data_IF_597509715105
#
_entry.id   IF_597509715105
#
_cell.length_a   1.000
_cell.length_b   1.000
_cell.length_c   1.000
_cell.angle_alpha   90.00
_cell.angle_beta   90.00
_cell.angle_gamma   90.00
#
_symmetry.space_group_name_H-M   'P 1'
#
loop_
_entity.id
_entity.type
_entity.pdbx_description
1 polymer ?
#
# COMPACT_ATOMS: atom_id res chain seq x y z
N UNK A 1 -39.00 -25.87 -26.26
CA UNK A 1 -38.41 -25.24 -25.85
C UNK A 1 -36.80 -25.95 -25.30
N UNK A 2 -36.18 -26.66 -26.53
CA UNK A 2 -35.20 -27.61 -25.93
C UNK A 2 -33.96 -26.45 -25.51
N UNK A 3 -33.35 -26.60 -24.35
CA UNK A 3 -32.25 -25.79 -23.84
C UNK A 3 -30.79 -26.44 -24.37
N UNK A 4 -30.35 -25.36 -25.41
CA UNK A 4 -28.98 -25.53 -26.01
C UNK A 4 -28.08 -26.06 -24.91
N UNK A 5 -27.42 -26.96 -24.82
CA UNK A 5 -26.43 -27.28 -23.89
C UNK A 5 -25.31 -26.33 -23.88
N UNK A 6 -24.99 -25.82 -22.71
CA UNK A 6 -23.81 -24.75 -22.68
C UNK A 6 -22.78 -25.65 -22.53
N UNK A 7 -22.37 -25.26 -24.22
CA UNK A 7 -20.35 -25.86 -24.63
C UNK A 7 -19.59 -25.44 -23.49
N UNK A 8 -19.22 -26.17 -22.34
CA UNK A 8 -18.22 -25.90 -21.74
C UNK A 8 -17.07 -25.79 -22.06
N UNK A 9 -16.39 -24.46 -22.54
CA UNK A 9 -14.87 -24.43 -23.28
C UNK A 9 -14.13 -25.47 -22.51
N UNK A 10 -13.06 -26.28 -23.30
CA UNK A 10 -12.11 -27.03 -22.61
C UNK A 10 -11.61 -25.93 -21.76
N UNK A 11 -11.42 -26.03 -20.78
CA UNK A 11 -10.11 -25.39 -19.84
C UNK A 11 -9.25 -25.56 -20.31
N UNK A 12 -7.99 -24.91 -20.88
CA UNK A 12 -6.95 -25.13 -21.44
C UNK A 12 -5.92 -25.27 -19.89
N UNK A 13 -5.67 -26.98 -19.56
CA UNK A 13 -5.12 -27.62 -18.70
C UNK A 13 -3.76 -27.07 -18.54
N UNK A 14 -3.16 -26.72 -19.54
CA UNK A 14 -1.60 -26.02 -19.78
C UNK A 14 -1.54 -24.76 -18.72
N UNK A 15 -2.61 -24.22 -18.96
CA UNK A 15 -2.68 -22.98 -17.84
C UNK A 15 -2.97 -23.38 -15.64
N UNK A 16 -3.24 -24.28 -15.77
CA UNK A 16 -3.11 -24.56 -14.29
C UNK A 16 -1.50 -24.58 -13.56
N UNK A 17 -1.60 -24.05 -12.67
CA UNK A 17 -0.63 -24.51 -11.88
C UNK A 17 -0.75 -25.21 -10.89
N UNK A 18 -0.28 -26.59 -10.91
CA UNK A 18 -0.84 -27.26 -9.73
C UNK A 18 0.86 -27.01 -8.75
N UNK A 19 -0.14 -26.71 -7.83
CA UNK A 19 0.73 -26.37 -6.44
C UNK A 19 0.13 -27.74 -5.22
N UNK A 20 1.42 -28.06 -4.52
CA UNK A 20 1.10 -29.29 -3.44
C UNK A 20 0.57 -28.20 -2.61
N UNK A 21 -0.99 -28.77 -1.96
CA UNK A 21 -1.73 -28.43 -1.13
C UNK A 21 -0.76 -28.18 0.03
N UNK A 22 -0.51 -27.26 0.98
CA UNK A 22 0.19 -26.61 2.26
C UNK A 22 -0.94 -26.79 3.03
N UNK A 23 -1.07 -27.56 3.82
CA UNK A 23 -1.92 -27.91 5.01
C UNK A 23 -3.13 -28.83 5.38
N UNK A 24 -4.20 -28.24 6.16
CA UNK A 24 -5.32 -29.54 6.53
C UNK A 24 -6.35 -29.78 4.90
N UNK A 25 -5.96 -28.22 4.68
CA UNK A 25 -7.58 -28.40 3.74
C UNK A 25 -7.57 -27.84 2.54
N UNK A 26 -7.59 -28.81 1.39
CA UNK A 26 -7.71 -28.28 0.35
C UNK A 26 -8.89 -27.36 0.09
N UNK A 27 -8.57 -26.14 -0.41
CA UNK A 27 -9.70 -24.84 -0.22
C UNK A 27 -10.59 -24.97 -1.79
N UNK A 28 -10.21 -26.12 -2.84
CA UNK A 28 -10.36 -25.81 -4.27
C UNK A 28 -10.07 -24.82 -5.03
N UNK A 29 -9.12 -24.06 -4.49
CA UNK A 29 -8.71 -22.78 -5.33
C UNK A 29 -8.14 -23.62 -6.73
N UNK A 30 -8.12 -23.26 -7.55
CA UNK A 30 -7.22 -23.28 -8.82
C UNK A 30 -6.97 -22.13 -8.90
N UNK A 31 -5.07 -22.72 -9.38
CA UNK A 31 -4.35 -21.47 -9.63
C UNK A 31 -3.69 -21.06 -11.12
N UNK A 32 -4.50 -20.23 -11.95
CA UNK A 32 -4.41 -19.88 -12.96
C UNK A 32 -3.09 -19.11 -13.51
N UNK A 33 -2.40 -19.76 -14.38
CA UNK A 33 -1.18 -18.59 -15.28
C UNK A 33 -1.68 -17.49 -15.67
N UNK A 34 -1.23 -16.78 -14.46
CA UNK A 34 -1.65 -14.98 -14.54
C UNK A 34 -0.73 -13.86 -15.05
N UNK A 35 0.54 -14.38 -14.60
CA UNK A 35 2.07 -14.01 -14.81
C UNK A 35 2.93 -14.84 -15.60
N UNK A 36 3.44 -14.96 -16.83
CA UNK A 36 3.86 -15.96 -17.46
C UNK A 36 5.57 -16.18 -17.02
N UNK A 37 6.59 -17.29 -16.67
CA UNK A 37 7.85 -17.21 -16.54
C UNK A 37 8.73 -16.12 -17.53
N UNK A 38 9.56 -15.67 -17.13
CA UNK A 38 10.28 -15.17 -18.31
C UNK A 38 9.80 -13.71 -18.59
N UNK A 39 8.89 -13.27 -18.26
CA UNK A 39 8.14 -11.67 -18.46
C UNK A 39 9.03 -10.58 -17.43
N UNK A 40 9.08 -9.55 -17.89
CA UNK A 40 9.40 -8.24 -17.07
C UNK A 40 7.97 -7.68 -16.99
N UNK A 41 7.89 -7.16 -16.15
CA UNK A 41 6.87 -6.55 -15.38
C UNK A 41 7.22 -4.77 -14.65
N UNK A 42 6.57 -3.53 -15.30
CA UNK A 42 7.10 -2.50 -14.59
C UNK A 42 5.85 -1.70 -14.72
N UNK A 43 5.68 -0.78 -13.56
CA UNK A 43 4.74 -0.11 -13.19
C UNK A 43 4.71 0.93 -12.02
N UNK A 44 3.72 1.86 -11.97
CA UNK A 44 3.72 2.49 -10.91
C UNK A 44 2.57 2.53 -9.59
N UNK A 45 2.75 2.37 -8.49
CA UNK A 45 2.03 2.26 -7.71
C UNK A 45 1.64 3.64 -7.08
N UNK A 46 0.71 4.58 -7.05
CA UNK A 46 0.55 5.78 -6.32
C UNK A 46 -0.67 5.44 -4.88
N UNK A 47 0.03 5.82 -4.32
CA UNK A 47 -0.98 6.15 -2.95
C UNK A 47 -1.61 7.45 -2.37
N UNK A 48 -2.50 7.84 -2.49
CA UNK A 48 -2.94 9.39 -1.68
C UNK A 48 -3.74 8.70 -0.72
N UNK A 49 -3.59 8.81 0.63
CA UNK A 49 -4.71 9.06 2.14
C UNK A 49 -4.71 10.95 2.29
N UNK A 50 -5.76 11.35 2.44
CA UNK A 50 -5.96 11.98 3.07
C UNK A 50 -7.37 11.79 4.82
N UNK A 51 -6.68 12.41 5.63
CA UNK A 51 -8.07 12.40 6.57
C UNK A 51 -7.66 13.99 7.21
N UNK A 52 -8.73 13.86 7.42
CA UNK A 52 -9.32 15.39 7.85
C UNK A 52 -10.57 15.05 8.96
N UNK A 53 -10.22 15.95 10.30
CA UNK A 53 -11.68 15.20 11.79
C UNK A 53 -11.15 16.84 12.15
N UNK A 54 -12.77 17.09 11.89
CA UNK A 54 -13.12 18.65 12.53
C UNK A 54 -13.75 18.18 13.84
N UNK A 55 -13.37 18.67 15.02
CA UNK A 55 -13.96 18.17 15.97
C UNK A 55 -13.99 16.92 16.32
N UNK A 56 -13.01 16.17 16.39
CA UNK A 56 -13.63 15.04 16.67
C UNK A 56 -13.86 14.29 18.40
N UNK A 57 -14.96 14.16 18.86
CA UNK A 57 -15.05 13.84 20.03
C UNK A 57 -14.50 11.94 20.50
N UNK A 58 -14.26 10.93 19.46
CA UNK A 58 -14.37 9.96 19.34
C UNK A 58 -12.94 9.22 19.88
N UNK A 59 -11.95 9.83 19.92
CA UNK A 59 -10.75 9.51 20.22
C UNK A 59 -9.82 9.30 21.47
N UNK A 60 -10.64 10.29 22.20
CA UNK A 60 -10.12 10.43 23.67
C UNK A 60 -11.06 11.08 24.46
N UNK A 61 -12.07 10.57 25.54
CA UNK A 61 -12.65 11.73 26.33
C UNK A 61 -11.90 12.85 27.16
N UNK A 62 -10.39 12.95 26.89
CA UNK A 62 -9.79 13.89 27.45
C UNK A 62 -9.35 14.97 26.55
N UNK A 63 -9.76 14.69 25.38
CA UNK A 63 -9.12 15.76 24.32
C UNK A 63 -10.58 16.33 23.53
N UNK A 64 -10.70 17.98 24.19
CA UNK A 64 -11.52 18.62 23.47
C UNK A 64 -11.24 19.30 21.78
N UNK A 65 -12.25 19.75 21.21
CA UNK A 65 -11.57 19.94 19.90
C UNK A 65 -10.39 20.46 19.22
N UNK A 66 -10.20 19.01 18.66
CA UNK A 66 -8.71 18.39 17.68
C UNK A 66 -9.21 18.58 16.36
N UNK A 67 -8.61 19.96 15.86
CA UNK A 67 -8.54 19.76 14.32
C UNK A 67 -7.70 19.19 13.80
N UNK A 68 -7.30 17.99 13.38
CA UNK A 68 -6.53 17.17 12.60
C UNK A 68 -6.15 17.01 11.42
N UNK A 69 -5.19 17.49 9.95
CA UNK A 69 -5.05 17.28 8.89
C UNK A 69 -4.48 16.42 8.54
N UNK A 70 -4.40 15.06 7.92
CA UNK A 70 -3.35 14.65 7.47
C UNK A 70 -3.30 13.98 6.36
N UNK A 71 -2.44 14.38 5.37
CA UNK A 71 -2.54 13.95 4.15
C UNK A 71 -0.90 13.27 3.58
N UNK A 72 -1.33 12.20 2.89
CA UNK A 72 -0.02 11.33 2.15
C UNK A 72 -0.03 11.40 1.36
N UNK A 73 1.12 11.14 -0.17
CA UNK A 73 0.93 11.38 -1.28
C UNK A 73 2.37 10.72 -1.28
N UNK A 74 2.53 8.93 -2.35
CA UNK A 74 3.40 8.59 -2.81
C UNK A 74 3.15 7.72 -3.54
N UNK A 75 4.82 8.13 -4.80
CA UNK A 75 4.73 7.22 -5.95
C UNK A 75 5.99 6.59 -5.56
N UNK A 76 5.54 5.38 -6.16
CA UNK A 76 6.51 3.89 -6.31
C UNK A 76 6.90 3.44 -7.24
N UNK A 77 7.68 4.09 -8.37
CA UNK A 77 7.87 2.97 -9.58
C UNK A 77 8.55 1.73 -9.17
N UNK A 78 8.11 0.85 -10.13
CA UNK A 78 8.72 -0.40 -10.12
C UNK A 78 9.08 -1.43 -11.17
N UNK A 79 10.15 -2.46 -11.14
CA UNK A 79 10.90 -3.52 -12.29
C UNK A 79 10.61 -4.29 -11.96
N UNK A 80 10.02 -5.80 -12.38
CA UNK A 80 10.13 -7.15 -11.51
C UNK A 80 10.52 -7.98 -12.67
N UNK A 81 10.62 -8.99 -12.88
CA UNK A 81 11.10 -9.90 -13.74
C UNK A 81 10.37 -11.79 -12.63
N UNK A 82 9.64 -12.36 -14.02
CA UNK A 82 8.84 -13.51 -13.37
C UNK A 82 9.68 -14.60 -13.47
N UNK A 83 10.34 -15.23 -12.18
CA UNK A 83 11.31 -16.14 -12.29
C UNK A 83 10.99 -17.19 -12.51
N UNK A 84 9.50 -17.38 -12.11
CA UNK A 84 8.35 -18.65 -12.55
C UNK A 84 7.23 -18.30 -12.83
N UNK A 85 6.58 -19.01 -13.04
CA UNK A 85 5.11 -18.30 -13.35
C UNK A 85 4.33 -18.15 -12.38
N UNK A 86 3.57 -16.74 -12.12
CA UNK A 86 3.00 -16.50 -10.65
C UNK A 86 3.73 -15.99 -9.66
N UNK A 87 5.11 -15.70 -10.51
CA UNK A 87 5.91 -15.45 -9.12
C UNK A 87 7.05 -14.40 -9.41
N UNK A 88 7.10 -13.16 -8.83
CA UNK A 88 8.03 -12.02 -9.89
C UNK A 88 8.77 -11.73 -9.10
N UNK A 89 10.31 -11.23 -8.87
CA UNK A 89 11.00 -10.53 -7.76
C UNK A 89 11.53 -9.07 -8.60
N UNK A 90 11.81 -8.15 -8.05
CA UNK A 90 12.20 -6.53 -8.27
C UNK A 90 12.41 -6.18 -7.56
N UNK A 91 12.58 -4.81 -7.87
CA UNK A 91 13.19 -3.44 -7.74
C UNK A 91 12.15 -2.41 -7.44
N UNK A 92 11.54 -1.68 -6.37
CA UNK A 92 10.57 -0.36 -6.07
C UNK A 92 11.39 0.64 -5.65
N UNK A 93 11.62 1.95 -6.33
CA UNK A 93 12.07 3.15 -5.76
C UNK A 93 10.74 3.12 -5.64
N UNK A 94 10.73 4.56 -4.63
CA UNK A 94 10.20 5.15 -3.70
C UNK A 94 10.13 6.97 -3.45
N UNK A 95 9.16 8.06 -3.71
CA UNK A 95 9.14 9.41 -3.00
C UNK A 95 7.65 8.89 -2.34
N UNK A 96 7.94 9.21 -0.95
CA UNK A 96 6.55 9.89 -0.03
C UNK A 96 6.75 11.23 0.74
N UNK A 97 5.55 11.76 0.57
CA UNK A 97 5.14 13.05 1.62
C UNK A 97 4.62 12.76 2.65
N UNK A 98 4.66 13.17 3.62
CA UNK A 98 3.36 13.06 4.66
C UNK A 98 3.49 14.30 5.17
N UNK A 99 2.25 14.93 5.17
CA UNK A 99 2.05 16.06 5.65
C UNK A 99 0.97 16.30 6.64
N UNK A 100 1.21 16.60 7.82
CA UNK A 100 0.17 17.14 9.08
C UNK A 100 -0.06 18.27 9.74
N UNK A 101 -1.10 18.62 10.26
CA UNK A 101 -1.08 19.67 11.07
C UNK A 101 -2.44 19.69 12.66
N UNK A 102 -2.29 20.09 13.67
CA UNK A 102 -2.95 20.44 14.55
C UNK A 102 -3.24 21.93 14.57
N UNK A 103 -4.42 22.09 13.76
CA UNK A 103 -4.55 23.51 14.50
C UNK A 103 -4.81 24.30 16.02
N UNK A 104 -5.50 22.98 16.00
CA UNK A 104 -6.02 23.30 17.89
C UNK A 104 -5.67 22.10 18.64
N UNK A 105 -4.98 22.28 19.89
CA UNK A 105 -4.95 21.38 21.21
C UNK A 105 -4.80 21.52 22.10
N UNK A 106 -6.41 22.12 22.61
CA UNK A 106 -6.39 22.33 24.03
C UNK A 106 -6.43 20.88 25.00
N UNK A 107 -5.37 20.87 26.36
CA UNK A 107 -5.26 19.78 27.00
C UNK A 107 -5.81 20.17 27.98
N UNK A 108 -6.93 20.41 28.66
CA UNK A 108 -7.52 20.56 30.17
C UNK A 108 -6.95 19.37 31.12
N UNK A 109 -6.04 19.40 31.85
CA UNK A 109 -5.71 18.61 32.27
C UNK A 109 -5.52 19.01 33.91
N UNK A 110 -6.53 19.15 34.76
CA UNK A 110 -6.28 19.81 36.60
C UNK A 110 -5.42 20.26 36.38
N UNK A 111 -5.38 22.10 36.23
CA UNK A 111 -4.64 23.59 36.61
C UNK A 111 -3.62 23.46 35.70
N UNK A 112 -3.73 22.65 34.45
CA UNK A 112 -2.72 23.24 33.03
C UNK A 112 -3.58 23.29 31.88
N UNK A 113 -3.53 24.80 31.72
CA UNK A 113 -4.10 25.27 30.20
C UNK A 113 -3.28 25.17 29.02
N UNK A 114 -2.46 24.07 28.68
CA UNK A 114 -2.12 24.03 27.95
C UNK A 114 -2.00 24.10 26.41
N UNK A 115 -2.49 25.43 25.11
CA UNK A 115 -3.12 25.26 24.37
C UNK A 115 -1.75 25.10 23.52
N UNK A 116 -1.77 24.14 22.48
CA UNK A 116 -0.69 23.81 21.44
C UNK A 116 -1.52 24.53 20.15
N UNK A 117 -1.02 25.62 19.84
CA UNK A 117 -1.53 25.54 18.12
C UNK A 117 -0.35 25.99 17.16
N UNK A 118 -1.06 25.46 15.76
CA UNK A 118 -0.18 25.82 14.66
C UNK A 118 0.48 24.84 14.52
N UNK A 119 0.58 23.24 15.52
CA UNK A 119 1.41 22.07 14.79
C UNK A 119 1.74 22.15 13.82
N UNK A 120 2.56 22.24 12.46
CA UNK A 120 3.21 21.58 11.44
C UNK A 120 3.96 20.15 11.04
N UNK A 121 3.61 19.31 10.56
CA UNK A 121 4.80 17.90 10.77
C UNK A 121 4.56 18.09 9.13
N UNK A 122 5.97 17.72 8.70
CA UNK A 122 6.30 17.30 7.06
C UNK A 122 6.73 16.29 7.16
N UNK A 123 7.05 15.58 6.60
CA UNK A 123 8.30 14.42 5.95
C UNK A 123 8.17 13.55 4.60
N UNK A 124 9.57 14.06 4.09
CA UNK A 124 9.78 13.92 3.03
C UNK A 124 10.57 12.16 3.05
N UNK A 125 10.38 11.46 2.15
CA UNK A 125 10.88 10.15 2.75
C UNK A 125 11.63 9.88 0.91
N UNK A 126 12.66 8.94 0.92
CA UNK A 126 12.77 8.34 -0.25
C UNK A 126 13.16 7.05 0.09
N UNK A 127 12.61 5.91 -0.72
CA UNK A 127 12.91 4.67 -0.33
C UNK A 127 13.24 3.65 -1.71
N UNK A 128 14.23 2.75 -1.58
CA UNK A 128 14.63 1.69 -2.31
C UNK A 128 14.50 0.19 -1.78
N UNK A 129 13.56 -0.60 -2.24
CA UNK A 129 13.14 -1.52 -1.54
C UNK A 129 13.19 -3.17 -2.92
N UNK A 130 13.94 -4.15 -2.37
CA UNK A 130 13.49 -5.32 -2.93
C UNK A 130 11.92 -5.91 -2.77
N UNK A 131 11.72 -6.52 -3.08
CA UNK A 131 10.52 -7.22 -3.41
C UNK A 131 10.23 -8.50 -4.25
N UNK A 132 9.56 -9.71 -3.64
CA UNK A 132 8.38 -10.67 -4.14
C UNK A 132 7.56 -10.81 -4.25
N UNK A 133 6.77 -11.32 -5.32
CA UNK A 133 5.65 -11.04 -5.66
C UNK A 133 5.36 -12.11 -6.09
N UNK A 134 3.81 -12.87 -5.32
CA UNK A 134 3.19 -14.15 -5.34
C UNK A 134 1.93 -13.73 -6.30
N UNK A 135 1.93 -14.78 -7.27
CA UNK A 135 0.19 -14.09 -7.86
C UNK A 135 -0.62 -15.48 -7.57
N UNK A 136 -2.06 -15.36 -7.31
CA UNK A 136 -3.08 -16.58 -7.67
C UNK A 136 -3.76 -15.99 -8.96
N UNK A 137 -3.64 -17.08 -9.92
CA UNK A 137 -5.10 -16.55 -10.95
C UNK A 137 -6.15 -17.09 -11.15
N UNK A 138 -7.24 -16.62 -10.73
CA UNK A 138 -8.55 -16.49 -10.47
C UNK A 138 -9.47 -17.10 -11.92
N UNK A 139 -8.97 -16.73 -12.60
CA UNK A 139 -10.09 -17.14 -13.97
C UNK A 139 -8.36 -17.76 -14.89
N UNK A 140 -9.62 -19.19 -15.93
CA UNK A 140 -8.48 -19.32 -17.00
C UNK A 140 -8.03 -18.39 -18.43
N UNK A 141 -9.19 -16.97 -18.30
CA UNK A 141 -8.23 -16.08 -19.18
C UNK A 141 -7.19 -15.29 -18.33
N UNK A 142 -6.84 -15.51 -17.44
CA UNK A 142 -6.01 -14.61 -16.61
C UNK A 142 -6.02 -13.42 -16.27
N UNK A 143 -7.63 -12.66 -16.55
CA UNK A 143 -7.45 -11.88 -16.24
C UNK A 143 -7.65 -11.19 -14.99
N UNK A 144 -8.05 -11.91 -14.19
CA UNK A 144 -8.11 -11.67 -12.65
C UNK A 144 -7.08 -12.92 -11.63
N UNK A 145 -6.42 -11.61 -11.03
CA UNK A 145 -5.47 -12.27 -10.06
C UNK A 145 -5.60 -11.58 -8.41
N UNK A 146 -5.08 -12.96 -7.72
CA UNK A 146 -4.85 -12.19 -6.31
C UNK A 146 -3.21 -12.11 -5.98
N UNK A 147 -2.64 -10.99 -5.56
CA UNK A 147 -1.25 -10.98 -5.47
C UNK A 147 -0.96 -11.15 -3.55
N UNK A 148 0.10 -11.72 -3.07
CA UNK A 148 0.89 -10.90 -1.94
C UNK A 148 2.31 -10.37 -2.63
N UNK A 149 2.88 -9.66 -2.04
CA UNK A 149 3.86 -8.86 -2.51
C UNK A 149 4.68 -8.78 -1.07
N UNK A 150 5.87 -9.35 -0.61
CA UNK A 150 6.95 -9.25 0.38
C UNK A 150 8.02 -8.04 0.07
N UNK A 151 8.23 -7.33 1.21
CA UNK A 151 9.02 -6.47 0.74
C UNK A 151 10.13 -6.35 1.59
N UNK A 152 11.46 -6.13 0.89
CA UNK A 152 12.45 -5.09 2.30
C UNK A 152 13.05 -4.36 1.53
N UNK A 153 13.08 -2.96 2.52
CA UNK A 153 13.29 -2.03 2.15
C UNK A 153 14.00 -0.89 2.96
N UNK A 154 14.63 0.00 2.60
CA UNK A 154 15.53 0.66 2.73
C UNK A 154 14.74 2.36 2.51
N UNK A 155 14.16 3.34 3.72
CA UNK A 155 14.33 4.22 3.63
C UNK A 155 14.96 5.60 4.22
N UNK A 156 15.11 6.50 3.49
CA UNK A 156 15.58 7.74 4.02
C UNK A 156 15.28 8.83 3.82
N UNK A 157 14.81 9.92 5.02
CA UNK A 157 14.25 11.03 4.91
C UNK A 157 14.30 12.03 5.96
N UNK A 158 13.81 13.05 5.42
CA UNK A 158 13.55 14.22 6.39
C UNK A 158 12.54 14.74 7.40
N UNK A 159 11.97 14.79 8.83
CA UNK A 159 11.02 15.59 8.94
C UNK A 159 10.97 16.49 9.50
N UNK A 160 10.74 17.78 8.99
CA UNK A 160 10.21 18.95 9.92
C UNK A 160 9.48 19.20 10.56
N UNK A 161 9.21 19.46 11.90
CA UNK A 161 8.03 19.82 12.87
C UNK A 161 8.51 21.38 13.49
N UNK A 162 7.50 21.81 13.02
CA UNK A 162 7.61 23.72 13.27
C UNK A 162 5.75 23.46 14.32
N UNK A 163 6.72 24.48 15.23
CA UNK A 163 5.58 24.90 16.38
C UNK A 163 5.68 26.27 16.23
N UNK A 164 4.36 26.71 16.61
CA UNK A 164 3.98 28.72 17.04
C UNK A 164 4.09 28.90 18.33
N UNK A 165 5.34 29.29 18.86
CA UNK A 165 5.82 29.71 20.35
C UNK A 165 5.43 31.43 20.11
N UNK A 166 4.94 32.06 21.00
CA UNK A 166 5.02 33.45 21.38
C UNK A 166 5.53 34.14 19.98
N UNK A 167 4.82 33.84 18.68
CA UNK A 167 4.66 34.83 17.83
C UNK A 167 5.74 34.22 16.73
N UNK A 168 6.83 33.32 17.31
CA UNK A 168 7.73 33.10 16.54
C UNK A 168 7.41 31.53 16.50
N UNK A 169 8.15 30.92 15.11
CA UNK A 169 7.71 29.72 14.56
C UNK A 169 9.52 29.34 14.84
N UNK A 170 9.00 27.62 16.05
CA UNK A 170 10.21 26.74 16.46
C UNK A 170 10.67 25.81 15.05
N UNK A 171 11.51 25.32 14.45
CA UNK A 171 11.65 24.77 13.77
C UNK A 171 12.40 23.62 14.20
N UNK A 172 12.31 21.80 13.71
CA UNK A 172 13.38 20.88 14.35
C UNK A 172 13.04 20.16 13.31
N UNK A 173 14.39 20.44 12.83
CA UNK A 173 14.23 19.06 11.32
C UNK A 173 15.31 17.82 11.78
N UNK A 174 14.77 16.68 11.49
CA UNK A 174 15.85 15.17 12.34
C UNK A 174 15.63 14.71 10.68
N UNK A 175 16.57 14.07 10.59
CA UNK A 175 16.83 12.89 9.78
C UNK A 175 16.55 11.52 9.80
N UNK A 176 16.48 10.66 9.11
CA UNK A 176 15.28 9.19 9.93
C UNK A 176 15.50 8.42 8.77
N UNK A 177 16.36 7.13 9.13
CA UNK A 177 16.51 5.88 8.44
C UNK A 177 16.09 5.02 8.84
N UNK A 178 15.21 4.08 8.19
CA UNK A 178 14.57 3.05 8.54
C UNK A 178 15.17 1.68 7.58
N UNK A 179 14.54 0.81 7.87
CA UNK A 179 14.58 -0.26 7.67
C UNK A 179 13.28 -1.23 7.70
N UNK A 180 12.49 -1.74 6.79
CA UNK A 180 11.18 -1.56 6.10
C UNK A 180 11.12 -2.80 5.61
N UNK A 181 10.14 -4.24 6.51
CA UNK A 181 9.80 -5.13 6.18
C UNK A 181 8.30 -5.11 5.86
N UNK A 182 7.83 -5.25 4.60
CA UNK A 182 6.57 -5.22 4.26
C UNK A 182 5.93 -6.50 3.98
N UNK A 183 4.37 -6.65 4.06
CA UNK A 183 3.47 -7.66 3.68
C UNK A 183 1.90 -7.47 3.21
N UNK A 184 2.11 -6.73 1.64
CA UNK A 184 0.93 -6.24 1.41
C UNK A 184 0.29 -7.21 0.01
N UNK A 185 -0.67 -7.66 0.60
CA UNK A 185 -2.05 -8.20 0.00
C UNK A 185 -2.98 -7.60 -0.77
N UNK A 186 -3.32 -7.66 -2.21
CA UNK A 186 -3.76 -7.03 -3.00
C UNK A 186 -4.31 -8.01 -4.04
N UNK A 187 -5.56 -6.96 -4.85
CA UNK A 187 -6.10 -7.46 -6.44
C UNK A 187 -5.57 -6.86 -7.80
N UNK A 188 -5.36 -8.33 -9.08
CA UNK A 188 -4.63 -7.88 -10.04
C UNK A 188 -5.86 -7.71 -11.04
N UNK A 189 -6.46 -6.65 -12.25
CA UNK A 189 -7.21 -7.02 -12.91
C UNK A 189 -6.26 -6.07 -14.52
N UNK A 190 -5.94 -7.45 -15.62
CA UNK A 190 -5.43 -6.88 -16.45
C UNK A 190 -7.08 -6.42 -17.32
N UNK A 191 -6.97 -5.50 -17.69
CA UNK A 191 -7.62 -4.28 -18.74
C UNK A 191 -7.46 -4.37 -20.08
N UNK A 192 -6.08 -4.39 -20.31
CA UNK A 192 -5.60 -5.07 -21.61
C UNK A 192 -4.41 -6.20 -21.93
N UNK A 193 -4.19 -6.71 -22.70
CA UNK A 193 -3.62 -8.17 -23.20
C UNK A 193 -1.93 -7.86 -22.23
N UNK A 194 -0.94 -6.75 -22.05
CA UNK A 194 -0.26 -6.33 -21.63
C UNK A 194 -0.30 -4.63 -20.33
N UNK A 195 -1.33 -4.79 -20.32
CA UNK A 195 -1.95 -3.55 -19.11
C UNK A 195 -3.05 -4.17 -18.15
N UNK A 196 -2.42 -3.98 -16.96
CA UNK A 196 -3.09 -3.99 -16.14
C UNK A 196 -3.85 -2.97 -14.56
N UNK A 197 -4.36 -3.18 -13.85
CA UNK A 197 -4.46 -2.53 -12.59
C UNK A 197 -4.40 -3.25 -10.99
N UNK A 198 -3.79 -2.89 -10.23
CA UNK A 198 -3.53 -3.67 -9.31
C UNK A 198 -3.89 -2.52 -8.08
N UNK A 199 -4.60 -3.03 -6.89
CA UNK A 199 -4.85 -2.46 -5.54
C UNK A 199 -4.51 -3.31 -4.85
N UNK A 200 -3.64 -3.17 -3.35
CA UNK A 200 -2.68 -3.62 -2.42
C UNK A 200 -2.97 -2.79 -0.90
N UNK A 201 -3.11 -3.36 0.15
CA UNK A 201 -3.78 -2.92 0.91
C UNK A 201 -2.85 -2.92 2.35
#
# INVERSE_FOLDING_TARGET
YVPIPEAKMPVDSSRIIYTKPVGRYDRGITNYRFIPKHKWIGGVTVSVFNFESDNSRLLFSLLKDIDLNLRTLSVKPFVGYAIKDNTVIGLKFGYSRISGGINNLALNIEDLDIALKDIKYTDDSYSFSLFHRSYIGLDPKGLFGLFNETTLGYSTGSTRFSRGVDETLKYTDTSINQLKIGINPGIAIFIMPNVGAEVSF
#
